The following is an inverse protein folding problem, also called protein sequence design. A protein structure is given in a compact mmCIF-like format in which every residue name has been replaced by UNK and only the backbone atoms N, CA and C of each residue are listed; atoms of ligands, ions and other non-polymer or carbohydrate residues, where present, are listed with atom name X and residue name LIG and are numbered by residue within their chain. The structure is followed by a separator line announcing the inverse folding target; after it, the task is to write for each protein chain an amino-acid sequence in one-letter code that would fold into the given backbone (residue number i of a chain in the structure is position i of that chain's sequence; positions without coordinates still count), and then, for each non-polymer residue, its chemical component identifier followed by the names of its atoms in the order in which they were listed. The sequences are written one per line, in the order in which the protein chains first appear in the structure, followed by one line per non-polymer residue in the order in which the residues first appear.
data_IF_880135230458
#
_entry.id   IF_880135230458
#
_cell.length_a   1.000
_cell.length_b   1.000
_cell.length_c   1.000
_cell.angle_alpha   90.00
_cell.angle_beta   90.00
_cell.angle_gamma   90.00
#
_symmetry.space_group_name_H-M   'P 1'
#
loop_
_entity.id
_entity.type
_entity.pdbx_description
1 polymer ?
#
# COMPACT_ATOMS: atom_id res chain seq x y z
N UNK A 1 1.39 7.48 9.92
CA UNK A 1 2.19 7.39 8.29
C UNK A 1 1.71 8.31 7.48
N UNK A 2 2.31 8.71 6.65
CA UNK A 2 1.60 9.73 5.82
C UNK A 2 2.91 9.42 4.20
N UNK A 3 2.11 9.77 3.00
CA UNK A 3 3.04 10.23 1.99
C UNK A 3 3.58 11.16 1.42
N UNK A 4 5.12 11.79 1.62
CA UNK A 4 5.76 12.56 1.82
C UNK A 4 5.71 13.03 0.28
N UNK A 5 6.07 12.32 -0.69
CA UNK A 5 6.46 12.43 -1.91
C UNK A 5 6.30 11.19 -3.11
N UNK A 6 5.57 11.81 -4.44
CA UNK A 6 5.19 10.58 -5.34
C UNK A 6 6.18 11.14 -6.51
N UNK A 7 6.68 10.63 -7.17
CA UNK A 7 7.27 10.43 -8.51
C UNK A 7 6.64 9.77 -9.72
N UNK A 8 6.20 9.80 -10.30
CA UNK A 8 5.93 9.24 -11.72
C UNK A 8 7.23 9.10 -12.59
N UNK A 9 7.44 7.81 -12.58
CA UNK A 9 8.68 7.00 -13.23
C UNK A 9 7.73 6.29 -15.12
N UNK A 10 8.44 6.44 -15.93
CA UNK A 10 8.14 5.63 -16.73
C UNK A 10 7.47 3.98 -17.02
N UNK A 11 8.08 3.53 -15.73
CA UNK A 11 8.03 2.05 -15.71
C UNK A 11 7.29 1.88 -14.34
N UNK A 12 7.74 2.84 -13.35
CA UNK A 12 6.87 2.61 -11.97
C UNK A 12 6.65 3.80 -11.27
N UNK A 13 5.55 4.10 -10.28
CA UNK A 13 5.39 4.85 -9.19
C UNK A 13 6.65 5.02 -7.96
N UNK A 14 7.32 5.59 -7.55
CA UNK A 14 8.19 6.20 -6.28
C UNK A 14 7.56 6.89 -5.80
N UNK A 15 7.17 6.37 -4.44
CA UNK A 15 6.93 7.03 -3.17
C UNK A 15 7.66 7.00 -1.93
N UNK A 16 7.58 8.20 -1.79
CA UNK A 16 8.45 8.66 -0.02
C UNK A 16 7.27 8.23 1.10
N UNK A 17 7.33 7.36 1.84
CA UNK A 17 6.26 7.33 3.07
C UNK A 17 7.26 7.46 4.39
N UNK A 18 6.88 8.75 5.15
CA UNK A 18 7.09 8.72 6.77
C UNK A 18 5.96 8.46 7.05
N UNK A 19 6.73 7.36 8.21
CA UNK A 19 6.45 6.49 9.09
C UNK A 19 5.41 7.68 10.39
N UNK A 20 6.63 8.53 10.84
CA UNK A 20 6.78 9.35 11.83
C UNK A 20 6.85 8.56 13.18
N UNK A 21 6.38 8.13 13.91
CA UNK A 21 6.93 7.86 14.77
C UNK A 21 7.61 6.64 15.10
N UNK A 22 8.84 6.16 15.20
CA UNK A 22 10.06 5.33 15.44
C UNK A 22 9.44 3.84 16.16
N UNK A 23 8.83 4.19 17.19
CA UNK A 23 7.57 3.27 17.56
C UNK A 23 6.80 2.25 16.65
N UNK A 24 6.20 3.30 15.94
CA UNK A 24 5.03 2.61 15.01
C UNK A 24 5.42 1.93 13.23
N UNK A 25 6.74 1.60 13.62
CA UNK A 25 7.45 1.15 12.30
C UNK A 25 6.71 -0.30 12.12
N UNK A 26 6.40 -0.83 12.64
CA UNK A 26 6.17 -2.51 12.93
C UNK A 26 4.39 -2.79 12.69
N UNK A 27 4.20 -3.44 12.39
CA UNK A 27 2.98 -3.63 12.67
C UNK A 27 2.40 -4.74 14.13
N UNK A 28 3.11 -5.27 14.40
CA UNK A 28 3.82 -5.66 15.38
C UNK A 28 3.03 -4.55 16.66
N UNK A 29 3.23 -3.52 16.67
CA UNK A 29 3.06 -2.14 17.38
C UNK A 29 1.38 -1.90 17.70
N UNK A 30 1.31 -2.60 17.39
CA UNK A 30 -0.75 -2.62 17.93
C UNK A 30 -1.11 -4.06 16.57
N UNK A 31 -1.54 -5.16 17.28
CA UNK A 31 -2.06 -6.62 16.70
C UNK A 31 -3.40 -6.55 16.31
N UNK A 32 -4.02 -5.25 16.54
CA UNK A 32 -5.21 -5.50 15.83
C UNK A 32 -5.22 -4.46 14.62
N UNK A 33 -4.17 -4.47 13.71
CA UNK A 33 -3.78 -3.39 12.53
C UNK A 33 -3.96 -5.10 11.31
N UNK A 34 -2.95 -6.36 11.75
CA UNK A 34 -3.65 -7.07 10.91
C UNK A 34 -4.86 -7.90 11.06
N UNK A 35 -5.34 -7.90 11.66
CA UNK A 35 -7.15 -7.85 12.02
C UNK A 35 -7.74 -7.04 10.99
N UNK A 36 -7.66 -5.96 11.16
CA UNK A 36 -8.41 -4.93 10.83
C UNK A 36 -8.11 -5.23 9.19
N UNK A 37 -6.58 -5.22 8.51
CA UNK A 37 -6.56 -5.27 7.11
C UNK A 37 -7.05 -6.60 6.55
N UNK A 38 -7.24 -7.72 7.20
CA UNK A 38 -8.16 -9.01 6.90
C UNK A 38 -9.07 -8.68 6.66
N UNK A 39 -9.61 -7.71 7.59
CA UNK A 39 -11.12 -7.97 7.92
C UNK A 39 -11.78 -7.07 6.61
N UNK A 40 -11.08 -5.60 6.53
CA UNK A 40 -11.27 -4.50 5.22
C UNK A 40 -10.94 -5.02 4.05
N UNK A 41 -9.49 -6.07 3.76
CA UNK A 41 -9.03 -6.03 2.40
C UNK A 41 -8.93 -7.51 2.73
N UNK A 42 -9.89 -8.75 2.36
CA UNK A 42 -9.76 -9.97 2.68
C UNK A 42 -8.59 -10.64 1.28
N UNK A 43 -8.54 -9.98 0.50
CA UNK A 43 -7.84 -10.17 -0.51
C UNK A 43 -6.47 -10.36 -0.15
N UNK A 44 -5.56 -9.43 0.88
CA UNK A 44 -4.27 -9.19 1.08
C UNK A 44 -4.14 -10.80 1.60
N UNK A 45 -4.85 -12.03 2.10
CA UNK A 45 -4.59 -13.14 2.42
C UNK A 45 -3.97 -14.52 1.33
N UNK A 46 -4.18 -13.65 0.36
CA UNK A 46 -3.88 -14.11 -0.89
C UNK A 46 -2.57 -13.64 -1.68
N UNK A 47 -1.64 -12.34 -0.96
CA UNK A 47 -0.87 -11.70 -1.88
C UNK A 47 0.31 -12.59 -1.13
N UNK A 48 1.47 -12.75 -2.17
CA UNK A 48 2.60 -13.08 -1.61
C UNK A 48 3.74 -11.84 -1.95
N UNK A 49 4.72 -11.80 -0.79
CA UNK A 49 5.82 -11.05 -1.04
C UNK A 49 7.17 -12.18 -0.79
N UNK A 50 8.17 -11.69 -0.93
CA UNK A 50 9.64 -11.88 -1.00
C UNK A 50 9.92 -11.65 0.77
N UNK A 51 10.11 -13.02 1.24
CA UNK A 51 11.07 -12.97 2.24
C UNK A 51 11.64 -13.93 2.66
N UNK A 52 12.79 -13.91 3.96
CA UNK A 52 13.93 -14.62 4.13
C UNK A 52 12.76 -16.22 4.97
N UNK A 53 11.60 -16.66 5.02
CA UNK A 53 10.82 -17.33 6.26
C UNK A 53 9.96 -18.11 5.15
N UNK A 54 9.39 -18.05 3.73
CA UNK A 54 8.88 -18.70 3.02
C UNK A 54 7.43 -17.93 3.24
N UNK A 55 7.41 -17.35 4.24
CA UNK A 55 6.13 -16.69 4.91
C UNK A 55 5.21 -16.37 3.85
N UNK A 56 3.85 -16.35 4.00
CA UNK A 56 2.40 -16.30 3.09
C UNK A 56 2.71 -14.30 3.73
N UNK A 57 1.66 -13.74 2.86
CA UNK A 57 2.13 -12.29 3.52
C UNK A 57 0.86 -12.27 4.97
N UNK A 58 0.32 -13.15 5.10
CA UNK A 58 -0.98 -12.96 5.77
C UNK A 58 -0.25 -13.25 6.93
N UNK A 59 0.75 -14.44 7.44
CA UNK A 59 1.48 -14.64 8.31
C UNK A 59 2.44 -13.20 8.66
N UNK A 60 3.37 -13.02 7.87
CA UNK A 60 4.00 -11.41 8.34
C UNK A 60 3.11 -10.82 8.13
N UNK A 61 2.10 -10.13 8.35
CA UNK A 61 1.06 -9.05 8.96
C UNK A 61 1.16 -8.51 9.76
N UNK A 62 1.16 -9.94 11.09
CA UNK A 62 1.78 -10.17 12.47
C UNK A 62 2.69 -8.99 12.91
N UNK A 63 3.86 -9.20 12.04
CA UNK A 63 5.06 -8.06 12.37
C UNK A 63 5.85 -7.98 10.87
N UNK A 64 5.23 -7.04 10.22
CA UNK A 64 6.34 -6.15 9.06
C UNK A 64 6.11 -4.88 9.31
N UNK A 65 6.83 -4.57 8.23
CA UNK A 65 6.96 -2.58 8.35
C UNK A 65 5.35 -2.41 7.49
N UNK A 66 4.94 -0.81 8.86
CA UNK A 66 4.17 -0.40 8.13
C UNK A 66 3.95 0.18 6.76
N UNK A 67 5.10 0.85 5.60
CA UNK A 67 5.10 1.34 4.55
C UNK A 67 4.96 -0.56 3.81
N UNK A 68 5.02 -1.32 4.30
CA UNK A 68 5.06 -2.55 3.24
C UNK A 68 3.58 -3.33 3.42
N UNK A 69 2.62 -3.17 4.73
CA UNK A 69 1.66 -3.41 4.34
C UNK A 69 0.98 -1.71 3.52
N UNK A 70 1.35 -0.49 3.73
CA UNK A 70 0.82 0.28 2.51
C UNK A 70 0.95 -0.06 0.68
N UNK A 71 2.46 -0.77 0.52
CA UNK A 71 2.45 -1.21 -0.73
C UNK A 71 1.21 -2.03 -0.59
N UNK A 72 1.11 -3.32 -0.69
CA UNK A 72 0.08 -4.31 -0.43
C UNK A 72 -1.31 -3.85 -0.51
N UNK A 73 -1.73 -3.14 0.63
CA UNK A 73 -2.86 -2.26 0.71
C UNK A 73 -3.36 -1.56 -1.43
N UNK A 74 -2.35 -0.63 -1.71
CA UNK A 74 -2.23 -0.04 -2.85
C UNK A 74 -2.44 -1.02 -3.76
N UNK A 75 -1.59 -2.26 -3.98
CA UNK A 75 -1.54 -3.29 -5.22
C UNK A 75 -2.70 -4.22 -4.99
N UNK A 76 -3.52 -4.71 -3.33
CA UNK A 76 -4.99 -4.98 -3.55
C UNK A 76 -5.82 -4.73 -4.10
N UNK A 77 -5.95 -2.80 -3.77
CA UNK A 77 -6.70 -1.67 -4.39
C UNK A 77 -6.47 -1.50 -6.29
N UNK A 78 -5.55 -1.80 -6.49
CA UNK A 78 -5.14 -1.70 -7.83
C UNK A 78 -5.60 -2.63 -8.52
N UNK A 79 -5.55 -4.08 -8.03
CA UNK A 79 -6.07 -5.52 -8.78
C UNK A 79 -7.28 -5.40 -8.42
N UNK A 80 -8.24 -4.91 -7.67
CA UNK A 80 -9.79 -4.84 -7.77
C UNK A 80 -10.23 -4.00 -8.25
N UNK A 81 -9.42 -2.74 -8.76
CA UNK A 81 -9.83 -1.54 -9.91
C UNK A 81 -9.18 -2.72 -11.50
N UNK A 82 -9.07 -3.69 -11.54
CA UNK A 82 -8.53 -4.10 -12.46
C UNK A 82 -7.30 -4.23 -13.17
N UNK A 83 -6.00 -3.83 -12.49
CA UNK A 83 -5.08 -3.91 -12.81
C UNK A 83 -4.47 -5.23 -12.83
N UNK A 84 -3.39 -5.98 -13.42
CA UNK A 84 -2.78 -7.25 -13.40
C UNK A 84 -2.01 -7.06 -12.07
N UNK A 85 -2.85 -8.91 -11.18
CA UNK A 85 -2.22 -9.45 -9.92
C UNK A 85 -0.25 -9.72 -10.15
N UNK A 86 -0.07 -9.28 -11.44
CA UNK A 86 1.36 -9.82 -11.52
C UNK A 86 2.18 -9.10 -11.86
N UNK A 87 1.80 -7.54 -11.75
CA UNK A 87 2.50 -6.47 -11.63
C UNK A 87 3.18 -6.43 -10.16
N UNK A 88 4.43 -5.99 -9.77
CA UNK A 88 4.83 -5.90 -8.24
C UNK A 88 5.08 -4.04 -7.50
N UNK A 89 5.39 -4.91 -6.48
CA UNK A 89 5.71 -3.17 -5.54
C UNK A 89 6.85 -3.78 -5.07
N UNK A 90 7.83 -2.94 -4.53
CA UNK A 90 8.45 -2.90 -3.70
C UNK A 90 9.01 -1.83 -2.70
N UNK A 91 9.00 -2.56 -0.95
CA UNK A 91 9.55 -1.12 -0.11
C UNK A 91 10.67 -1.79 0.26
N UNK A 92 11.41 -0.36 0.27
CA UNK A 92 12.71 -0.24 0.81
C UNK A 92 12.98 0.84 1.39
N UNK A 93 14.34 0.65 2.14
CA UNK A 93 14.88 2.08 3.41
C UNK A 93 16.26 1.88 3.62
N UNK A 94 16.77 3.23 3.63
CA UNK A 94 18.31 3.62 3.87
C UNK A 94 18.06 4.75 4.69
N UNK A 95 18.41 4.52 6.18
CA UNK A 95 17.66 5.28 7.26
C UNK A 95 18.74 6.06 7.07
N UNK A 96 19.84 5.67 7.34
CA UNK A 96 21.57 6.61 6.53
C UNK A 96 21.15 7.66 5.90
N UNK A 97 20.21 7.30 4.74
CA UNK A 97 20.55 8.23 3.42
C UNK A 97 18.90 9.18 4.07
N UNK A 98 18.31 8.70 4.49
CA UNK A 98 16.96 9.46 4.19
C UNK A 98 16.28 9.42 5.11
N UNK A 99 17.33 9.56 6.39
CA UNK A 99 16.44 9.75 7.78
C UNK A 99 15.48 8.36 8.44
N UNK A 100 15.25 8.12 9.71
CA UNK A 100 14.83 7.46 10.39
C UNK A 100 13.24 7.36 10.22
N UNK A 101 12.76 6.00 9.35
CA UNK A 101 11.04 6.12 9.34
C UNK A 101 10.74 6.46 8.15
N UNK A 102 11.79 7.03 7.46
CA UNK A 102 11.89 6.89 5.74
C UNK A 102 11.87 5.91 5.45
N UNK A 103 10.46 5.22 4.54
CA UNK A 103 10.82 4.49 3.65
C UNK A 103 10.73 4.95 1.75
N UNK A 104 11.26 3.86 0.82
CA UNK A 104 10.74 4.22 -0.25
C UNK A 104 9.81 3.12 -0.84
N UNK A 105 8.69 2.98 -1.55
CA UNK A 105 7.68 2.33 -1.77
C UNK A 105 7.88 2.51 -3.23
N UNK A 106 7.90 1.57 -4.11
CA UNK A 106 7.72 1.32 -5.66
C UNK A 106 6.76 0.81 -5.79
N UNK A 107 5.81 1.22 -7.00
CA UNK A 107 4.73 0.07 -7.58
C UNK A 107 5.02 0.37 -9.21
N UNK A 108 4.77 -0.62 -9.84
CA UNK A 108 4.55 -1.22 -11.12
C UNK A 108 3.21 -0.32 -11.67
N UNK A 109 2.70 -0.14 -12.50
CA UNK A 109 1.38 -0.02 -12.95
C UNK A 109 1.16 -0.33 -14.76
N UNK A 110 0.13 -0.49 -14.98
CA UNK A 110 -0.33 -0.48 -16.13
C UNK A 110 -1.24 0.89 -16.24
N UNK A 111 -1.63 1.60 -15.23
CA UNK A 111 -2.46 2.49 -15.29
C UNK A 111 -2.12 3.71 -14.39
N UNK A 112 -1.36 4.57 -14.77
CA UNK A 112 -0.87 5.87 -13.79
C UNK A 112 -2.00 6.56 -13.19
N UNK A 113 -3.09 6.72 -13.14
CA UNK A 113 -4.41 7.71 -12.71
C UNK A 113 -4.79 6.43 -11.29
N UNK A 114 -4.64 5.16 -12.23
CA UNK A 114 -5.49 4.19 -10.94
C UNK A 114 -4.48 3.92 -9.72
N UNK A 115 -3.32 3.92 -10.08
CA UNK A 115 -1.95 3.90 -9.23
C UNK A 115 -1.80 5.01 -8.36
N UNK A 116 -2.31 6.08 -8.79
CA UNK A 116 -1.95 7.18 -8.26
C UNK A 116 -3.40 7.82 -7.00
N UNK A 117 -4.59 6.98 -7.96
CA UNK A 117 -5.50 7.44 -6.66
C UNK A 117 -5.85 6.20 -5.93
N UNK A 118 -4.94 4.86 -6.23
CA UNK A 118 -4.46 3.75 -4.98
C UNK A 118 -4.15 4.24 -4.18
N UNK A 119 -3.21 4.85 -4.27
CA UNK A 119 -2.10 5.35 -3.11
C UNK A 119 -2.34 6.35 -2.27
N UNK A 120 -3.47 7.35 -3.21
CA UNK A 120 -4.19 7.97 -1.71
C UNK A 120 -4.92 7.43 -1.31
N UNK A 121 -5.97 6.30 -1.79
CA UNK A 121 -7.23 5.53 -1.29
C UNK A 121 -6.55 5.05 -0.01
N UNK A 122 -5.42 4.36 -0.17
CA UNK A 122 -4.27 3.23 0.22
C UNK A 122 -3.99 4.29 1.96
N UNK A 123 -3.43 5.69 2.07
CA UNK A 123 -3.57 6.32 2.83
C UNK A 123 -4.66 6.68 3.62
N UNK A 124 -5.75 6.61 3.19
CA UNK A 124 -7.18 6.41 4.01
C UNK A 124 -7.35 5.40 4.70
N UNK A 125 -7.14 3.99 4.13
CA UNK A 125 -7.06 2.55 4.69
C UNK A 125 -5.94 2.41 5.69
N UNK A 126 -4.71 3.24 5.63
CA UNK A 126 -3.95 2.90 6.51
C UNK A 126 -3.69 4.10 7.71
N UNK A 127 -4.73 5.34 7.60
CA UNK A 127 -4.97 5.87 8.68
C UNK A 127 -5.91 5.08 9.20
N UNK A 128 -7.15 4.23 8.91
CA UNK A 128 -8.17 3.35 9.43
C UNK A 128 -7.43 2.21 10.49
N UNK A 129 -6.51 1.82 9.36
CA UNK A 129 -5.50 0.17 10.26
C UNK A 129 -4.52 1.19 11.49
N UNK A 130 -4.19 1.87 11.37
CA UNK A 130 -3.00 2.70 12.55
C UNK A 130 -3.18 3.36 13.60
N UNK A 131 -4.82 4.23 13.07
CA UNK A 131 -4.92 5.15 14.07
C UNK A 131 -6.33 5.08 14.57
N UNK A 132 -7.51 3.85 14.41
CA UNK A 132 -8.08 3.43 14.51
C UNK A 132 -9.73 4.28 14.07
N UNK A 133 -9.56 5.06 13.21
CA UNK A 133 -10.92 5.69 13.13
C UNK A 133 -11.93 4.91 12.42
N UNK A 134 -13.16 6.11 11.31
CA UNK A 134 -13.95 4.71 10.60
C UNK A 134 -13.36 4.39 9.97
N UNK A 135 -13.86 3.38 9.64
CA UNK A 135 -13.35 2.48 8.05
C UNK A 135 -13.94 3.09 7.15
N UNK A 136 -12.80 2.97 5.94
CA UNK A 136 -13.36 3.68 4.56
C UNK A 136 -13.86 2.37 3.91
N UNK A 137 -14.68 3.21 3.30
CA UNK A 137 -15.78 1.90 1.83
C UNK A 137 -15.20 1.98 1.02
N UNK A 138 -14.36 0.78 1.30
CA UNK A 138 -13.53 0.01 -0.11
C UNK A 138 -13.99 -0.59 -1.41
N UNK A 139 -15.39 -0.43 -1.36
CA UNK A 139 -16.25 -0.98 -2.45
C UNK A 139 -16.10 0.40 -3.49
N UNK A 140 -16.43 1.43 -2.69
CA UNK A 140 -16.70 3.18 -2.74
C UNK A 140 -15.23 3.41 -3.34
N UNK A 141 -14.43 3.29 -2.85
CA UNK A 141 -13.05 3.61 -3.38
C UNK A 141 -12.21 3.11 -5.09
N UNK A 142 -12.92 1.33 -4.81
CA UNK A 142 -12.75 0.46 -5.83
C UNK A 142 -13.39 1.33 -7.16
N UNK A 143 -14.52 1.26 -6.64
CA UNK A 143 -15.53 1.69 -7.97
C UNK A 143 -14.55 2.68 -8.73
N UNK A 144 -14.46 4.07 -7.93
CA UNK A 144 -13.63 5.02 -8.57
C UNK A 144 -12.68 5.17 -9.06
N UNK A 145 -11.76 3.89 -8.26
CA UNK A 145 -10.68 4.01 -9.33
C UNK A 145 -10.87 3.04 -10.49
N UNK A 146 -12.26 2.27 -10.72
CA UNK A 146 -12.05 1.35 -12.27
C UNK A 146 -12.92 2.44 -12.79
N UNK A 147 -13.35 3.81 -12.36
CA UNK A 147 -14.10 4.67 -13.64
C UNK A 147 -12.63 5.66 -13.97
N UNK A 148 -11.72 5.99 -13.46
CA UNK A 148 -10.12 6.28 -14.08
C UNK A 148 -9.84 6.05 -14.92
N UNK A 149 -9.83 4.20 -15.36
CA UNK A 149 -9.55 3.61 -16.38
C UNK A 149 -10.91 3.87 -17.84
N UNK A 150 -11.60 4.77 -17.56
CA UNK A 150 -12.44 5.48 -18.55
C UNK A 150 -12.31 6.40 -19.44
N UNK A 151 -10.91 7.18 -18.75
CA UNK A 151 -11.25 8.27 -18.96
C UNK A 151 -9.91 8.86 -20.29
N UNK A 152 -10.88 8.67 -21.77
CA UNK A 152 -10.01 8.77 -22.66
C UNK A 152 -8.35 9.15 -22.88
N UNK A 153 -7.93 8.87 -23.08
CA UNK A 153 -6.41 9.48 -23.54
C UNK A 153 -6.28 10.21 -24.55
N UNK A 154 -6.07 11.72 -24.35
CA UNK A 154 -6.28 12.60 -25.71
C UNK A 154 -5.17 11.71 -26.09
N UNK A 155 -5.38 11.48 -27.00
CA UNK A 155 -4.04 11.20 -28.28
C UNK A 155 -3.04 12.65 -28.73
#
# INVERSE_FOLDING_TARGET
MRVSSVTVCADRVDVLVDVGDAEALRTMSDSTIAERALKLLPGLERHVCHNDDDRTFAEELADTEVPHLFEHVVMELMARAGSPRTLKGETSWDFKRDGHGIFRVAFEYDDDLVCLGAIKAASKVMAYLTDGGPAPDTALETARLLSLREVPVVA
#
